data_IF_900644662134
#
_entry.id   IF_900644662134
#
_cell.length_a   1.000
_cell.length_b   1.000
_cell.length_c   1.000
_cell.angle_alpha   90.00
_cell.angle_beta   90.00
_cell.angle_gamma   90.00
#
_symmetry.space_group_name_H-M   'P 1'
#
loop_
_entity.id
_entity.type
_entity.pdbx_description
1 polymer ?
#
# COMPACT_ATOMS: atom_id res chain seq x y z
N UNK A 1 57.62 33.59 12.60
CA UNK A 1 56.30 33.80 12.01
C UNK A 1 55.50 32.33 11.09
N UNK A 2 56.25 31.65 10.63
CA UNK A 2 56.04 30.01 10.11
C UNK A 2 55.71 28.85 10.84
N UNK A 3 56.38 28.68 12.08
CA UNK A 3 55.21 28.25 13.51
C UNK A 3 53.88 28.45 13.72
N UNK A 4 54.00 30.12 13.48
CA UNK A 4 52.34 30.54 14.01
C UNK A 4 51.36 30.30 13.02
N UNK A 5 51.86 30.11 11.81
CA UNK A 5 51.03 29.74 10.66
C UNK A 5 50.81 28.22 10.85
N UNK A 6 51.84 27.54 10.94
CA UNK A 6 51.41 25.79 11.23
C UNK A 6 50.46 25.65 12.18
N UNK A 7 50.57 26.48 13.17
CA UNK A 7 49.39 25.90 14.60
C UNK A 7 48.02 26.59 14.04
N UNK A 8 47.99 27.74 13.11
CA UNK A 8 46.76 28.39 12.72
C UNK A 8 45.90 27.11 12.26
N UNK A 9 46.68 26.73 10.59
CA UNK A 9 46.33 25.28 9.60
C UNK A 9 46.15 23.98 10.65
N UNK A 10 46.78 23.83 11.49
CA UNK A 10 46.19 22.89 12.45
C UNK A 10 45.00 23.25 12.91
N UNK A 11 45.37 24.20 13.84
CA UNK A 11 43.69 24.23 14.34
C UNK A 11 42.19 24.20 13.28
N UNK A 12 42.52 24.90 12.22
CA UNK A 12 41.25 25.12 11.42
C UNK A 12 41.41 23.55 11.14
N UNK A 13 42.39 22.62 10.71
CA UNK A 13 42.53 21.22 10.41
C UNK A 13 40.65 20.60 11.34
N UNK A 14 41.57 20.57 12.64
CA UNK A 14 40.79 20.16 13.56
C UNK A 14 39.13 20.60 13.94
N UNK A 15 39.41 22.08 13.52
CA UNK A 15 37.59 22.35 13.50
C UNK A 15 36.62 21.74 12.47
N UNK A 16 37.49 21.47 11.40
CA UNK A 16 36.74 21.62 10.18
C UNK A 16 36.03 19.62 9.88
N UNK A 17 37.31 18.87 10.52
CA UNK A 17 37.44 17.60 11.13
C UNK A 17 36.21 17.27 12.18
N UNK A 18 36.49 18.08 13.30
CA UNK A 18 35.25 17.81 14.37
C UNK A 18 33.88 18.65 13.58
N UNK A 19 33.38 19.36 12.63
CA UNK A 19 32.31 19.99 11.98
C UNK A 19 31.96 18.74 11.23
N UNK A 20 32.38 17.74 10.65
CA UNK A 20 32.16 16.62 10.15
C UNK A 20 31.83 15.27 10.38
N UNK A 21 32.36 15.06 11.65
CA UNK A 21 32.11 14.40 12.08
C UNK A 21 30.78 14.57 13.66
N UNK A 22 30.36 15.73 13.68
CA UNK A 22 29.40 15.88 14.39
C UNK A 22 27.62 16.19 13.20
N UNK A 23 27.92 16.04 11.94
CA UNK A 23 27.21 15.49 10.89
C UNK A 23 27.24 14.64 10.40
N UNK A 24 28.18 12.99 11.07
CA UNK A 24 27.80 12.01 10.61
C UNK A 24 27.56 11.39 11.85
N UNK A 25 27.43 11.02 13.03
CA UNK A 25 26.62 11.47 14.29
C UNK A 25 25.39 11.24 13.95
N UNK A 26 24.76 12.08 13.53
CA UNK A 26 23.26 12.74 13.12
C UNK A 26 22.68 11.54 12.24
N UNK A 27 23.54 11.09 11.44
CA UNK A 27 23.07 9.81 10.42
C UNK A 27 23.30 8.61 10.80
N UNK A 28 23.69 7.96 11.98
CA UNK A 28 24.20 6.99 12.44
C UNK A 28 23.21 6.02 13.49
N UNK A 29 22.87 7.10 14.25
CA UNK A 29 21.67 7.16 15.41
C UNK A 29 20.38 7.30 14.80
N UNK A 30 20.08 5.99 14.20
CA UNK A 30 18.52 5.77 13.34
C UNK A 30 18.35 4.55 12.96
N UNK A 31 19.63 3.48 12.60
CA UNK A 31 19.58 1.96 12.38
C UNK A 31 19.13 1.42 13.71
N UNK A 32 18.20 1.87 14.39
CA UNK A 32 17.62 0.97 15.33
C UNK A 32 16.15 0.40 13.90
N UNK A 33 16.53 -1.12 14.16
CA UNK A 33 14.75 -1.47 13.46
C UNK A 33 13.44 -0.85 13.81
N UNK A 34 13.42 0.36 13.20
CA UNK A 34 12.02 0.58 12.49
C UNK A 34 12.25 -0.17 11.39
N UNK A 35 11.44 -1.50 11.77
CA UNK A 35 10.32 -2.30 11.47
C UNK A 35 9.39 -1.30 10.55
N UNK A 36 9.55 -0.35 9.12
CA UNK A 36 8.50 0.05 8.26
C UNK A 36 7.47 -0.50 8.89
N UNK A 37 6.84 -0.63 9.89
CA UNK A 37 5.59 -0.99 10.81
C UNK A 37 4.91 -0.13 9.87
N UNK A 38 4.57 -0.20 8.63
CA UNK A 38 3.00 0.24 8.04
C UNK A 38 2.23 -0.03 9.10
N UNK A 39 1.18 1.07 9.48
CA UNK A 39 0.23 0.53 10.51
C UNK A 39 -0.78 -0.66 9.71
N UNK A 40 -0.71 -0.92 8.79
CA UNK A 40 -1.56 -2.11 7.86
C UNK A 40 -1.06 -3.15 8.55
N UNK A 41 0.42 -3.37 9.64
CA UNK A 41 0.61 -4.81 9.53
C UNK A 41 -0.23 -5.34 11.11
N UNK A 42 -0.90 -4.55 12.01
CA UNK A 42 -1.70 -4.64 12.91
C UNK A 42 -2.90 -5.10 12.18
N UNK A 43 -3.17 -4.53 10.85
CA UNK A 43 -4.91 -5.04 10.34
C UNK A 43 -4.48 -6.05 9.38
N UNK A 44 -3.41 -6.74 9.82
CA UNK A 44 -3.74 -8.08 8.94
C UNK A 44 -3.65 -9.30 9.29
N UNK A 45 -4.04 -9.40 10.75
CA UNK A 45 -4.24 -10.54 11.52
C UNK A 45 -5.29 -12.09 10.94
N UNK A 46 -6.41 -11.01 10.33
CA UNK A 46 -7.65 -11.41 9.52
C UNK A 46 -7.28 -12.23 8.21
N UNK A 47 -6.06 -12.23 7.71
CA UNK A 47 -5.65 -12.61 6.43
C UNK A 47 -5.03 -13.37 6.63
N UNK A 48 -4.58 -14.19 7.44
CA UNK A 48 -4.30 -14.95 7.39
C UNK A 48 -4.75 -16.14 7.81
N UNK A 49 -4.91 -17.82 8.03
CA UNK A 49 -5.24 -18.50 8.01
C UNK A 49 -4.41 -20.15 8.92
N UNK A 50 -4.91 -19.94 10.28
CA UNK A 50 -4.23 -21.55 10.73
C UNK A 50 -4.13 -22.77 10.52
N UNK A 51 -3.49 -23.35 9.81
CA UNK A 51 -3.41 -24.79 9.31
C UNK A 51 -3.19 -25.98 10.16
N UNK A 52 -3.58 -27.26 9.94
CA UNK A 52 -3.26 -28.06 11.02
C UNK A 52 -1.47 -28.09 11.00
N UNK A 53 -1.00 -27.73 11.45
CA UNK A 53 0.44 -27.76 11.43
C UNK A 53 1.04 -26.51 12.17
N UNK A 54 0.40 -25.69 12.73
CA UNK A 54 1.23 -24.49 13.33
C UNK A 54 1.71 -23.64 12.01
N UNK A 55 1.32 -23.11 10.83
CA UNK A 55 1.66 -22.17 9.90
C UNK A 55 0.65 -20.97 9.75
N UNK A 56 0.97 -19.86 9.53
CA UNK A 56 -0.41 -19.35 9.17
C UNK A 56 0.12 -19.03 7.82
N UNK A 57 -0.73 -19.52 6.88
CA UNK A 57 -0.89 -19.25 5.55
C UNK A 57 -1.74 -18.34 5.00
N UNK A 58 -1.44 -17.14 4.20
CA UNK A 58 -2.07 -15.94 3.53
C UNK A 58 -3.26 -16.77 2.86
N UNK A 59 -4.54 -16.03 3.81
CA UNK A 59 -5.09 -16.14 2.11
C UNK A 59 -5.62 -15.76 0.91
N UNK A 60 -5.73 -15.92 0.28
CA UNK A 60 -5.13 -15.93 -1.10
C UNK A 60 -6.08 -16.49 -2.70
N UNK A 61 -6.96 -15.61 -3.35
CA UNK A 61 -7.54 -16.22 -3.99
C UNK A 61 -6.81 -17.36 -5.26
N UNK A 62 -7.45 -18.45 -5.84
CA UNK A 62 -6.62 -19.21 -6.96
C UNK A 62 -7.20 -18.76 -8.37
N UNK A 63 -6.51 -17.85 -8.54
CA UNK A 63 -6.15 -16.80 -9.77
C UNK A 63 -6.22 -17.17 -10.93
N UNK A 64 -6.11 -18.70 -11.00
CA UNK A 64 -6.00 -19.39 -12.49
C UNK A 64 -7.42 -19.97 -12.69
N UNK A 65 -8.29 -19.79 -11.40
CA UNK A 65 -9.76 -20.57 -11.66
C UNK A 65 -10.66 -19.15 -11.38
N UNK A 66 -9.96 -18.20 -11.54
CA UNK A 66 -10.60 -16.69 -11.49
C UNK A 66 -10.56 -16.53 -13.27
N UNK A 67 -11.89 -15.78 -13.73
CA UNK A 67 -12.32 -15.28 -15.05
C UNK A 67 -10.80 -13.88 -15.07
N UNK A 68 -10.53 -14.00 -16.33
CA UNK A 68 -9.39 -12.96 -16.38
C UNK A 68 -9.71 -11.45 -16.40
N UNK A 69 -11.01 -11.13 -16.97
CA UNK A 69 -11.85 -10.30 -16.70
C UNK A 69 -11.66 -9.60 -15.23
N UNK A 70 -11.53 -9.91 -13.84
CA UNK A 70 -11.78 -9.72 -12.97
C UNK A 70 -10.20 -9.12 -12.52
N UNK A 71 -9.32 -9.86 -13.14
CA UNK A 71 -7.81 -9.95 -12.71
C UNK A 71 -7.24 -8.75 -13.36
N UNK A 72 -6.94 -7.42 -12.65
CA UNK A 72 -6.00 -6.60 -13.52
C UNK A 72 -4.42 -7.07 -12.96
N UNK A 73 -4.03 -6.42 -14.22
CA UNK A 73 -2.13 -6.49 -14.24
C UNK A 73 -1.77 -5.41 -14.11
N UNK A 74 -0.98 -4.78 -14.89
CA UNK A 74 -0.41 -3.38 -14.48
C UNK A 74 -0.97 -1.94 -14.93
N UNK A 75 -1.42 -1.44 -14.74
CA UNK A 75 -2.77 -0.62 -14.77
C UNK A 75 -2.19 0.96 -15.01
N UNK A 76 -2.05 1.40 -15.94
CA UNK A 76 -1.92 3.03 -16.19
C UNK A 76 -3.68 3.15 -16.58
N UNK A 77 -3.45 4.31 -15.66
CA UNK A 77 -5.20 5.10 -15.45
C UNK A 77 -4.85 6.45 -16.59
N UNK A 78 -5.57 6.44 -17.64
CA UNK A 78 -5.49 7.70 -18.45
C UNK A 78 -6.47 8.11 -18.29
N UNK A 79 -7.17 8.13 -18.13
CA UNK A 79 -8.79 8.88 -18.29
C UNK A 79 -9.83 8.03 -17.47
N UNK A 80 -11.07 8.87 -16.65
CA UNK A 80 -11.78 8.05 -16.34
C UNK A 80 -12.13 6.60 -16.28
N UNK A 81 -11.66 5.44 -15.47
CA UNK A 81 -11.86 4.16 -15.55
C UNK A 81 -12.89 3.72 -14.19
N UNK A 82 -13.98 3.31 -15.03
CA UNK A 82 -15.31 2.58 -14.22
C UNK A 82 -14.88 0.99 -14.98
N UNK A 83 -14.13 -0.21 -13.38
CA UNK A 83 -14.57 -1.39 -13.02
C UNK A 83 -16.32 -1.68 -12.76
N UNK A 84 -17.10 -2.02 -13.84
CA UNK A 84 -17.68 -2.83 -13.20
C UNK A 84 -17.95 -4.32 -13.80
N UNK A 85 -18.47 -5.07 -12.98
CA UNK A 85 -18.48 -6.37 -12.73
C UNK A 85 -19.59 -7.14 -12.08
N UNK A 86 -20.19 -7.87 -12.79
CA UNK A 86 -21.70 -8.70 -11.54
C UNK A 86 -20.89 -9.77 -10.90
N UNK A 87 -19.27 -9.94 -10.67
CA UNK A 87 -19.08 -10.46 -9.45
C UNK A 87 -18.87 -9.87 -8.14
N UNK A 88 -19.21 -8.97 -7.74
CA UNK A 88 -18.87 -8.32 -6.87
C UNK A 88 -16.85 -7.90 -6.15
N UNK A 89 -16.42 -8.50 -7.16
CA UNK A 89 -15.05 -8.84 -7.09
C UNK A 89 -13.44 -8.32 -8.07
N UNK A 90 -13.08 -7.81 -7.75
CA UNK A 90 -11.70 -7.49 -8.18
C UNK A 90 -10.11 -7.54 -8.00
N UNK A 91 -9.45 -8.62 -8.44
CA UNK A 91 -8.25 -8.26 -8.14
C UNK A 91 -6.76 -7.52 -8.56
N UNK A 92 -6.52 -7.29 -8.35
CA UNK A 92 -5.09 -5.89 -8.95
C UNK A 92 -3.70 -7.43 -8.26
N UNK A 93 -3.31 -7.69 -9.49
CA UNK A 93 -1.97 -7.92 -9.46
C UNK A 93 -0.17 -7.54 -9.43
N UNK A 94 -0.70 -6.59 -10.37
CA UNK A 94 0.39 -5.29 -10.24
C UNK A 94 -0.06 -4.11 -10.31
N UNK A 95 1.25 -3.45 -10.26
CA UNK A 95 1.08 -1.67 -9.45
C UNK A 95 -0.07 -0.77 -10.68
N UNK A 96 -0.53 0.32 -9.91
CA UNK A 96 -1.30 1.11 -10.28
C UNK A 96 -0.88 2.64 -10.52
N UNK A 97 -0.81 2.96 -11.21
CA UNK A 97 -0.41 4.64 -12.12
C UNK A 97 -1.51 5.09 -12.16
N UNK A 98 -1.80 6.05 -11.31
CA UNK A 98 -2.81 7.49 -11.43
C UNK A 98 -1.94 9.01 -12.54
N UNK A 99 -2.20 8.73 -13.79
CA UNK A 99 -1.39 9.50 -14.25
C UNK A 99 -1.63 11.42 -14.53
N UNK A 100 -2.66 11.78 -14.36
CA UNK A 100 -3.55 12.78 -13.81
C UNK A 100 -4.51 13.35 -12.91
N UNK A 101 -5.19 13.83 -12.99
CA UNK A 101 -6.20 14.11 -11.88
C UNK A 101 -7.67 13.84 -12.91
N UNK A 102 -7.55 12.24 -12.57
CA UNK A 102 -8.71 10.97 -13.10
C UNK A 102 -9.00 10.09 -11.61
N UNK A 103 -10.41 9.46 -12.13
CA UNK A 103 -10.88 8.16 -11.13
C UNK A 103 -10.16 7.28 -11.51
N UNK A 104 -10.55 6.22 -11.03
CA UNK A 104 -10.73 4.87 -10.52
C UNK A 104 -11.55 3.82 -9.94
N UNK A 105 -13.12 4.37 -10.64
CA UNK A 105 -13.98 3.92 -9.90
C UNK A 105 -14.69 2.30 -9.95
N UNK A 106 -15.22 1.71 -9.11
CA UNK A 106 -15.39 0.56 -8.40
C UNK A 106 -16.70 0.40 -8.94
N UNK A 107 -17.69 -0.24 -9.06
CA UNK A 107 -18.87 -0.27 -9.32
C UNK A 107 -19.67 0.77 -9.72
N UNK A 108 -21.22 0.49 -9.95
CA UNK A 108 -21.88 1.71 -9.90
C UNK A 108 -22.27 2.13 -8.35
N UNK A 109 -22.41 3.52 -8.39
CA UNK A 109 -23.40 4.13 -6.87
C UNK A 109 -24.97 3.47 -6.88
N UNK A 110 -25.29 3.08 -7.97
CA UNK A 110 -26.52 2.32 -8.08
C UNK A 110 -26.95 0.62 -7.99
N UNK A 111 -25.42 0.51 -7.57
CA UNK A 111 -25.37 -0.95 -7.35
C UNK A 111 -26.28 -1.32 -5.94
N UNK A 112 -26.91 -2.63 -6.17
CA UNK A 112 -28.08 -2.88 -5.04
C UNK A 112 -27.00 -3.85 -4.05
N UNK A 113 -25.50 -3.99 -3.88
CA UNK A 113 -24.55 -4.59 -3.00
C UNK A 113 -24.17 -3.56 -2.13
N UNK A 114 -23.62 -3.67 -0.89
CA UNK A 114 -23.28 -2.65 -0.10
C UNK A 114 -21.72 -2.86 -0.22
N UNK A 115 -20.97 -3.30 -0.85
CA UNK A 115 -19.62 -3.66 -1.49
C UNK A 115 -19.41 -4.29 -2.70
N UNK A 116 -17.94 -3.94 -2.45
CA UNK A 116 -17.10 -4.99 -3.91
C UNK A 116 -16.03 -5.24 -2.76
N UNK A 117 -15.51 -6.51 -2.76
CA UNK A 117 -14.19 -7.19 -2.13
C UNK A 117 -13.11 -7.11 -3.69
N UNK A 118 -12.35 -6.61 -3.27
CA UNK A 118 -10.54 -6.43 -3.47
C UNK A 118 -10.22 -6.71 -3.03
N UNK A 119 -8.86 -7.71 -4.26
CA UNK A 119 -7.88 -7.84 -3.48
C UNK A 119 -6.42 -7.88 -4.05
N UNK A 120 -5.80 -7.23 -3.19
CA UNK A 120 -4.47 -6.87 -3.87
C UNK A 120 -3.00 -8.18 -3.31
N UNK A 121 -2.43 -8.63 -4.61
CA UNK A 121 -1.57 -9.30 -4.57
C UNK A 121 -0.18 -8.95 -4.05
N UNK A 122 0.46 -9.52 -3.38
CA UNK A 122 2.14 -8.77 -3.13
C UNK A 122 2.32 -7.48 -2.92
N UNK A 123 1.70 -6.93 -1.71
CA UNK A 123 1.69 -5.52 -1.83
C UNK A 123 2.15 -4.70 -2.54
N UNK A 124 0.86 -4.46 -3.57
CA UNK A 124 0.58 -4.16 -4.40
C UNK A 124 0.69 -2.10 -4.40
N UNK A 125 1.89 -1.47 -5.14
CA UNK A 125 1.96 0.04 -5.10
C UNK A 125 0.67 1.10 -5.68
N UNK A 126 0.21 1.86 -5.45
CA UNK A 126 -0.53 2.46 -5.70
C UNK A 126 0.30 3.90 -5.88
N UNK A 127 0.09 4.17 -7.29
CA UNK A 127 0.63 5.95 -7.30
C UNK A 127 0.11 6.77 -7.75
N UNK A 128 -0.23 7.92 -7.10
CA UNK A 128 -1.06 8.67 -7.49
C UNK A 128 -0.36 10.06 -8.13
N UNK A 129 -1.19 10.49 -8.80
CA UNK A 129 -0.93 11.70 -9.42
C UNK A 129 0.08 13.03 -9.28
N UNK A 130 -0.33 13.29 -8.24
CA UNK A 130 0.42 14.24 -7.25
C UNK A 130 1.89 13.42 -6.88
N UNK A 131 2.25 12.15 -7.22
CA UNK A 131 3.48 11.74 -6.99
C UNK A 131 3.47 11.01 -5.03
N UNK A 132 2.51 10.52 -4.92
CA UNK A 132 2.20 10.17 -3.36
C UNK A 132 2.33 8.39 -3.86
N UNK A 133 2.05 7.97 -2.94
CA UNK A 133 2.03 6.38 -2.95
C UNK A 133 1.03 5.85 -1.79
N UNK A 134 0.56 4.64 -2.05
CA UNK A 134 0.61 3.67 -0.69
C UNK A 134 0.67 2.43 -1.77
N UNK A 135 0.89 1.41 -0.25
CA UNK A 135 0.93 0.07 -0.73
C UNK A 135 0.13 -0.50 0.14
N UNK A 136 -0.88 -1.61 -0.96
CA UNK A 136 -1.90 -2.23 -0.10
C UNK A 136 -1.80 -3.54 -0.36
N UNK A 137 -1.96 -5.05 0.34
CA UNK A 137 -1.74 -6.18 0.60
C UNK A 137 -2.88 -6.48 1.21
N UNK A 138 -3.54 -7.80 0.33
CA UNK A 138 -4.84 -9.13 0.72
C UNK A 138 -6.11 -8.22 0.23
N UNK A 139 -7.22 -8.50 1.56
CA UNK A 139 -8.39 -8.09 0.92
C UNK A 139 -9.19 -7.08 1.55
N UNK A 140 -9.32 -6.20 1.11
CA UNK A 140 -10.72 -4.55 0.85
C UNK A 140 -12.23 -5.04 0.60
N UNK A 141 -12.96 -4.31 1.38
CA UNK A 141 -14.39 -3.78 1.22
C UNK A 141 -13.84 -2.05 0.50
N UNK A 142 -14.46 -2.46 -0.56
CA UNK A 142 -14.68 -0.76 -1.40
C UNK A 142 -16.37 -0.20 -1.45
N UNK A 143 -16.96 0.34 -1.36
CA UNK A 143 -18.36 0.84 -1.70
C UNK A 143 -18.55 1.11 -3.34
N UNK A 144 -19.48 0.57 -3.80
CA UNK A 144 -19.71 0.79 -5.02
C UNK A 144 -19.66 2.20 -5.25
N UNK A 145 -19.12 2.43 -6.69
CA UNK A 145 -19.20 3.68 -7.07
C UNK A 145 -17.49 4.44 -6.82
N UNK A 146 -16.92 4.06 -5.49
CA UNK A 146 -16.34 4.35 -4.75
C UNK A 146 -14.76 4.94 -5.94
N UNK A 147 -14.27 6.22 -5.73
CA UNK A 147 -12.94 6.24 -6.52
C UNK A 147 -11.84 5.91 -5.41
N UNK A 148 -11.10 4.88 -5.68
CA UNK A 148 -10.04 4.67 -5.36
C UNK A 148 -9.09 5.74 -5.32
N UNK A 149 -8.93 6.75 -5.93
CA UNK A 149 -7.77 7.65 -5.87
C UNK A 149 -8.24 9.00 -4.96
N UNK A 150 -9.75 8.62 -4.54
CA UNK A 150 -10.15 9.80 -3.83
C UNK A 150 -9.17 10.49 -2.08
N UNK A 151 -8.79 11.55 -2.37
CA UNK A 151 -8.09 11.61 -1.07
C UNK A 151 -8.51 11.33 -0.04
N UNK A 152 -9.72 11.75 0.56
CA UNK A 152 -10.61 11.74 1.80
C UNK A 152 -10.72 9.78 2.33
N UNK A 153 -10.07 9.06 1.11
CA UNK A 153 -9.51 7.21 1.85
C UNK A 153 -8.33 7.67 2.54
N UNK A 154 -7.57 8.60 2.55
CA UNK A 154 -5.75 8.13 2.83
C UNK A 154 -5.81 9.49 3.62
N UNK A 155 -4.39 8.97 4.91
CA UNK A 155 -3.84 9.97 5.49
C UNK A 155 -2.10 10.35 4.23
N UNK A 156 -2.16 11.04 4.36
CA UNK A 156 -0.06 11.49 3.45
C UNK A 156 0.57 12.06 5.03
N UNK A 157 1.35 11.25 4.48
CA UNK A 157 2.86 11.53 5.04
C UNK A 157 3.68 11.36 4.38
N UNK A 158 4.36 12.63 3.72
CA UNK A 158 5.17 12.93 3.25
C UNK A 158 5.13 12.29 2.00
N UNK A 159 5.86 11.41 1.59
CA UNK A 159 5.35 10.63 -0.25
C UNK A 159 4.07 9.33 0.18
N UNK A 160 4.03 9.01 1.39
CA UNK A 160 3.47 8.13 1.51
C UNK A 160 2.40 7.96 1.99
N UNK A 161 0.95 7.58 1.58
CA UNK A 161 -0.53 7.62 2.33
C UNK A 161 -0.91 6.06 2.51
N UNK A 162 -1.51 6.19 4.03
CA UNK A 162 -2.34 5.36 4.41
C UNK A 162 -3.58 5.08 4.21
N UNK A 163 -4.15 4.05 4.67
CA UNK A 163 -5.72 3.76 4.81
C UNK A 163 -5.87 4.92 5.89
N UNK A 164 -6.87 5.43 6.00
CA UNK A 164 -7.83 5.95 7.06
C UNK A 164 -8.56 5.29 7.72
N UNK A 165 -9.18 5.23 8.59
CA UNK A 165 -10.71 4.76 9.15
C UNK A 165 -11.47 5.17 8.32
N UNK A 166 -12.20 4.69 7.20
CA UNK A 166 -13.31 5.24 6.64
C UNK A 166 -13.92 4.26 6.29
N UNK A 167 -15.36 4.04 6.11
CA UNK A 167 -16.72 3.47 6.08
C UNK A 167 -16.79 2.58 4.51
N UNK A 168 -15.44 3.83 3.69
CA UNK A 168 -16.01 3.53 1.98
C UNK A 168 -14.80 2.86 1.18
N UNK A 169 -13.99 2.46 2.49
CA UNK A 169 -12.58 1.60 1.41
C UNK A 169 -11.63 1.44 3.60
N UNK A 170 -11.78 -0.04 3.30
CA UNK A 170 -11.39 -0.80 4.72
C UNK A 170 -10.90 -1.85 4.52
N UNK A 171 -10.08 -2.85 5.43
CA UNK A 171 -9.56 -4.07 5.38
C UNK A 171 -10.87 -5.32 5.31
N UNK A 172 -10.77 -5.94 4.70
CA UNK A 172 -12.21 -7.58 5.19
C UNK A 172 -11.50 -7.94 6.22
N UNK A 173 -12.54 -7.93 7.64
CA UNK A 173 -12.42 -8.38 8.54
C UNK A 173 -12.31 -10.33 8.37
N UNK A 174 -12.86 -10.45 7.21
CA UNK A 174 -13.14 -12.50 7.44
C UNK A 174 -13.19 -12.54 5.73
N UNK A 175 -11.79 -12.69 5.48
CA UNK A 175 -11.69 -13.05 4.08
C UNK A 175 -12.46 -14.22 3.49
N UNK A 176 -12.11 -15.14 4.45
CA UNK A 176 -12.53 -16.69 4.00
C UNK A 176 -14.16 -16.08 3.98
N UNK A 177 -14.85 -16.15 5.02
CA UNK A 177 -16.38 -16.02 4.97
C UNK A 177 -16.43 -15.05 3.23
N UNK A 178 -15.85 -13.95 3.23
CA UNK A 178 -15.95 -12.94 2.50
C UNK A 178 -15.91 -13.95 0.64
N UNK A 179 -15.24 -14.44 0.24
CA UNK A 179 -14.58 -15.60 -0.34
C UNK A 179 -15.72 -16.55 -0.77
N UNK A 180 -16.37 -17.33 0.00
CA UNK A 180 -16.83 -18.18 -0.02
C UNK A 180 -18.10 -17.65 -0.37
N UNK A 181 -19.05 -16.77 0.33
CA UNK A 181 -20.39 -16.45 0.13
C UNK A 181 -20.09 -15.73 -1.69
N UNK A 182 -19.50 -15.40 -1.78
CA UNK A 182 -19.02 -14.54 -3.66
C UNK A 182 -18.76 -15.68 -4.62
N UNK A 183 -18.38 -16.99 -3.83
CA UNK A 183 -17.82 -18.08 -4.82
C UNK A 183 -16.54 -18.11 -5.22
N UNK A 184 -15.92 -16.75 -5.40
CA UNK A 184 -14.27 -16.98 -5.62
C UNK A 184 -13.35 -17.97 -4.56
N UNK A 185 -12.64 -18.62 -4.84
CA UNK A 185 -12.09 -20.00 -4.72
C UNK A 185 -10.73 -19.51 -4.34
N UNK A 186 -10.46 -20.19 -3.14
CA UNK A 186 -9.40 -20.01 -2.35
C UNK A 186 -7.99 -21.27 -3.05
N UNK A 187 -6.40 -20.26 -2.95
CA UNK A 187 -5.89 -21.18 -2.75
C UNK A 187 -5.70 -22.04 -1.68
N UNK A 188 -5.48 -23.44 -1.81
CA UNK A 188 -5.15 -24.51 -1.12
C UNK A 188 -3.96 -24.99 -0.57
#
# INVERSE_FOLDING_TARGET
MKIKIVIIAVLLLVIISSAGTSTWSAFTTGFNNNADISPDIERIESMYYEEPGGGNQKIEPDLKSISENLIMGMLYVTQDLNINNSYSFVAFTKQIYQLNDISLTIGSPNDERDYYLIYFRNRIKINFYDGTRIWLDGFYYIKPGQDLFDDSLYTTIGKNRTLNNNPYLFVCPDPKSACQELGIPIKK
#
